data_IF_133258464346
#
_entry.id   IF_133258464346
#
_cell.length_a   1.000
_cell.length_b   1.000
_cell.length_c   1.000
_cell.angle_alpha   90.00
_cell.angle_beta   90.00
_cell.angle_gamma   90.00
#
_symmetry.space_group_name_H-M   'P 1'
#
loop_
_entity.id
_entity.type
_entity.pdbx_description
1 polymer ?
#
# COMPACT_ATOMS: atom_id res chain seq x y z
N UNK A 1 -91.59 -6.67 19.10
CA UNK A 1 -91.45 -8.28 20.00
C UNK A 1 -91.04 -9.01 18.99
N UNK A 2 -90.31 -9.88 19.84
CA UNK A 2 -89.59 -11.12 19.15
C UNK A 2 -88.05 -10.77 18.63
N UNK A 3 -87.50 -11.46 19.77
CA UNK A 3 -85.82 -11.68 19.75
C UNK A 3 -85.88 -13.58 18.70
N UNK A 4 -84.99 -13.39 18.41
CA UNK A 4 -84.58 -14.71 18.28
C UNK A 4 -83.03 -15.16 18.10
N UNK A 5 -82.73 -15.65 19.57
CA UNK A 5 -81.59 -16.20 20.07
C UNK A 5 -81.22 -17.49 19.38
N UNK A 6 -80.62 -18.34 18.84
CA UNK A 6 -79.83 -19.53 18.53
C UNK A 6 -78.41 -19.90 18.59
N UNK A 7 -78.16 -20.24 19.71
CA UNK A 7 -77.19 -21.03 20.17
C UNK A 7 -77.20 -22.56 19.88
N UNK A 8 -76.05 -23.59 19.62
CA UNK A 8 -74.64 -23.65 19.26
C UNK A 8 -74.61 -24.91 18.48
N UNK A 9 -72.91 -25.37 17.98
CA UNK A 9 -72.81 -26.51 18.11
C UNK A 9 -71.60 -26.67 17.29
N UNK A 10 -70.54 -27.17 17.77
CA UNK A 10 -69.26 -28.73 17.27
C UNK A 10 -68.13 -27.36 17.69
N UNK A 11 -67.47 -28.12 18.52
CA UNK A 11 -66.00 -27.75 18.87
C UNK A 11 -65.75 -29.07 17.66
N UNK A 12 -64.55 -28.39 17.09
CA UNK A 12 -63.63 -29.18 16.65
C UNK A 12 -62.11 -29.00 16.14
N UNK A 13 -61.20 -29.00 17.71
CA UNK A 13 -59.75 -29.00 17.42
C UNK A 13 -59.41 -28.12 16.67
N UNK A 14 -58.24 -27.28 17.39
CA UNK A 14 -57.06 -26.08 16.61
C UNK A 14 -56.49 -26.98 17.12
N UNK A 15 -55.33 -27.89 16.20
CA UNK A 15 -54.00 -28.06 16.96
C UNK A 15 -53.36 -27.20 16.50
N UNK A 16 -52.12 -27.42 17.76
CA UNK A 16 -51.44 -25.95 18.07
C UNK A 16 -49.98 -26.25 16.92
N UNK A 17 -50.21 -24.91 16.28
CA UNK A 17 -49.49 -24.60 15.08
C UNK A 17 -47.84 -24.29 16.04
N UNK A 18 -46.76 -25.30 16.25
CA UNK A 18 -45.50 -25.53 16.53
C UNK A 18 -44.59 -24.26 16.59
N UNK A 19 -44.65 -23.24 16.66
CA UNK A 19 -43.97 -21.97 16.44
C UNK A 19 -42.48 -21.72 16.36
N UNK A 20 -41.66 -23.13 16.12
CA UNK A 20 -40.60 -23.68 17.04
C UNK A 20 -39.47 -24.16 15.60
N UNK A 21 -39.60 -23.73 14.32
CA UNK A 21 -38.53 -24.15 13.50
C UNK A 21 -38.26 -23.47 12.18
N UNK A 22 -38.49 -21.92 12.48
CA UNK A 22 -37.72 -21.24 11.20
C UNK A 22 -36.64 -19.98 11.69
N UNK A 23 -35.63 -20.03 12.76
CA UNK A 23 -34.94 -19.08 12.87
C UNK A 23 -33.79 -19.82 12.06
N UNK A 24 -34.07 -18.88 10.43
CA UNK A 24 -32.45 -18.79 9.98
C UNK A 24 -31.44 -17.92 10.79
N UNK A 25 -29.97 -18.28 11.05
CA UNK A 25 -28.98 -17.40 11.06
C UNK A 25 -28.71 -16.69 10.15
N UNK A 26 -28.96 -15.23 10.78
CA UNK A 26 -28.65 -14.12 10.05
C UNK A 26 -26.93 -14.02 9.56
N UNK A 27 -26.39 -14.52 8.16
CA UNK A 27 -25.03 -14.51 7.65
C UNK A 27 -25.06 -12.79 7.91
N UNK A 28 -23.86 -12.07 8.16
CA UNK A 28 -23.23 -11.08 8.39
C UNK A 28 -22.37 -10.95 6.80
N UNK A 29 -22.95 -10.44 5.68
CA UNK A 29 -22.51 -9.92 4.06
C UNK A 29 -21.41 -9.33 4.72
N UNK A 30 -20.03 -9.51 5.11
CA UNK A 30 -19.35 -8.15 4.95
C UNK A 30 -19.23 -7.77 3.19
N UNK A 31 -19.30 -6.39 3.62
CA UNK A 31 -19.57 -5.75 1.40
C UNK A 31 -17.89 -6.01 1.41
N UNK A 32 -17.42 -6.73 0.97
CA UNK A 32 -16.13 -6.41 0.31
C UNK A 32 -16.09 -5.07 -0.46
N UNK A 33 -15.86 -4.26 0.01
CA UNK A 33 -15.67 -3.33 -0.99
C UNK A 33 -14.83 -3.17 -2.06
N UNK A 34 -15.90 -3.18 -3.44
CA UNK A 34 -14.60 -3.25 -4.56
C UNK A 34 -13.38 -2.27 -4.61
N UNK A 35 -12.39 -3.25 -4.80
CA UNK A 35 -10.95 -2.22 -4.80
C UNK A 35 -11.36 -0.77 -5.36
N UNK A 36 -11.18 0.44 -4.42
CA UNK A 36 -11.34 1.44 -4.48
C UNK A 36 -9.98 1.50 -6.14
N UNK A 37 -10.34 2.21 -6.76
CA UNK A 37 -9.47 2.31 -8.06
C UNK A 37 -8.41 3.51 -7.24
N UNK A 38 -7.09 3.11 -7.10
CA UNK A 38 -6.33 4.30 -6.42
C UNK A 38 -5.31 4.49 -7.74
N UNK A 39 -5.68 5.89 -8.14
CA UNK A 39 -5.00 5.97 -9.08
C UNK A 39 -3.38 6.97 -8.26
N UNK A 40 -3.00 6.17 -8.73
CA UNK A 40 -1.51 6.06 -8.25
C UNK A 40 -1.22 7.24 -8.53
N UNK A 41 0.21 7.84 -8.51
CA UNK A 41 0.69 8.80 -8.96
C UNK A 41 1.88 8.83 -10.02
N UNK A 42 1.97 7.76 -10.14
CA UNK A 42 2.86 6.85 -11.02
C UNK A 42 2.20 5.32 -11.84
N UNK A 43 2.19 4.94 -12.84
CA UNK A 43 1.61 3.98 -13.10
C UNK A 43 2.87 2.79 -14.29
N UNK A 44 2.53 3.69 -15.33
CA UNK A 44 3.40 3.03 -16.56
C UNK A 44 4.47 2.82 -15.91
N UNK A 45 5.17 1.74 -16.71
CA UNK A 45 6.89 1.00 -16.22
C UNK A 45 7.20 0.41 -15.38
N UNK A 46 6.22 0.92 -13.41
CA UNK A 46 6.74 0.74 -12.47
C UNK A 46 5.89 -0.36 -11.38
N UNK A 47 5.99 -0.88 -10.49
CA UNK A 47 5.40 -1.80 -9.92
C UNK A 47 5.05 -1.17 -8.26
N UNK A 48 4.04 -1.06 -7.97
CA UNK A 48 4.02 -1.21 -6.61
C UNK A 48 4.91 -1.86 -5.68
N UNK A 49 4.94 -1.44 -4.67
CA UNK A 49 5.33 -2.02 -3.69
C UNK A 49 5.51 -1.35 -2.05
N UNK A 50 5.20 -2.35 -1.22
CA UNK A 50 5.19 -1.80 0.47
C UNK A 50 5.98 -1.22 1.13
N UNK A 51 6.94 -0.46 1.68
CA UNK A 51 7.89 -0.23 2.62
C UNK A 51 8.70 -1.32 3.66
N UNK A 52 7.57 -2.25 3.52
CA UNK A 52 7.94 -3.77 4.25
C UNK A 52 8.40 -4.34 3.41
N UNK A 53 8.08 -4.57 1.88
CA UNK A 53 9.05 -5.27 1.24
C UNK A 53 10.29 -4.94 0.90
N UNK A 54 10.68 -3.40 1.26
CA UNK A 54 12.15 -2.99 0.57
C UNK A 54 12.93 -2.96 1.56
N UNK A 55 12.29 -3.28 3.01
CA UNK A 55 13.24 -3.75 4.55
C UNK A 55 13.58 -4.78 5.02
N UNK A 56 12.32 -6.33 4.26
CA UNK A 56 12.68 -7.43 4.19
C UNK A 56 13.23 -8.16 3.38
N UNK A 57 12.93 -8.31 1.71
CA UNK A 57 12.78 -8.51 0.69
C UNK A 57 13.80 -8.08 -0.03
N UNK A 58 14.30 -7.06 0.21
CA UNK A 58 15.03 -6.50 -0.61
C UNK A 58 16.63 -5.92 0.23
N UNK A 59 17.57 -6.83 -0.66
CA UNK A 59 19.24 -6.42 0.22
C UNK A 59 19.38 -4.61 -0.42
N UNK A 60 20.44 -4.23 0.27
CA UNK A 60 21.22 -3.32 -0.14
C UNK A 60 22.45 -3.08 -0.80
N UNK A 61 22.21 -2.42 -2.32
CA UNK A 61 23.73 -2.43 -3.25
C UNK A 61 24.77 -1.71 -2.18
N UNK A 62 26.10 -2.28 -2.43
CA UNK A 62 27.24 -1.72 -2.32
C UNK A 62 28.41 -1.72 -2.89
N UNK A 63 28.88 -0.49 -2.43
CA UNK A 63 30.01 -0.42 -3.72
C UNK A 63 31.27 -0.97 -3.69
N UNK A 64 32.03 -1.20 -4.53
CA UNK A 64 33.10 -2.08 -4.27
C UNK A 64 34.15 -1.87 -3.48
N UNK A 65 34.21 -0.44 -2.81
CA UNK A 65 34.78 -0.47 -1.44
C UNK A 65 34.14 -1.18 -0.57
N UNK A 66 33.36 -1.87 -0.50
CA UNK A 66 32.35 -2.72 0.16
C UNK A 66 31.65 -2.29 1.37
N UNK A 67 31.21 -0.88 1.20
CA UNK A 67 30.52 0.46 1.85
C UNK A 67 28.90 0.27 1.25
N UNK A 68 27.80 0.24 2.29
CA UNK A 68 26.70 0.09 1.48
C UNK A 68 26.29 1.78 1.09
N UNK A 69 25.40 1.26 0.07
CA UNK A 69 24.65 2.76 -0.17
C UNK A 69 23.67 2.98 1.00
N UNK A 70 23.23 4.31 1.15
CA UNK A 70 22.22 4.55 1.47
C UNK A 70 20.67 3.89 0.72
N UNK A 71 19.36 3.53 1.56
CA UNK A 71 18.99 2.15 1.17
C UNK A 71 17.56 3.40 0.58
N UNK A 72 17.02 2.54 -0.17
CA UNK A 72 15.49 3.10 -0.26
C UNK A 72 14.69 3.73 1.04
N UNK A 73 14.33 3.06 1.74
CA UNK A 73 13.80 2.74 2.99
C UNK A 73 13.84 3.65 3.58
N UNK A 74 15.56 4.07 4.02
CA UNK A 74 16.30 4.66 4.93
C UNK A 74 15.59 6.22 4.32
N UNK A 75 15.86 6.16 3.02
CA UNK A 75 15.44 7.68 2.15
C UNK A 75 13.77 8.22 2.52
N UNK A 76 13.13 6.73 2.17
CA UNK A 76 11.59 7.22 2.09
C UNK A 76 11.57 7.88 4.00
N UNK A 77 11.88 7.19 4.80
CA UNK A 77 11.82 7.64 6.31
C UNK A 77 12.29 9.13 6.80
N UNK A 78 13.43 9.23 6.07
CA UNK A 78 13.85 10.63 6.71
C UNK A 78 13.23 11.51 5.67
N UNK A 79 12.56 11.47 4.98
CA UNK A 79 11.80 12.17 4.27
C UNK A 79 10.29 12.56 4.81
N UNK A 80 10.17 11.23 5.31
CA UNK A 80 8.54 11.08 6.38
C UNK A 80 8.74 11.83 7.25
N UNK A 81 9.80 11.98 7.65
CA UNK A 81 10.31 11.73 9.27
C UNK A 81 10.47 13.85 9.51
N UNK A 82 10.89 14.46 8.19
CA UNK A 82 11.37 15.29 8.35
C UNK A 82 9.95 15.80 7.80
N UNK A 83 9.17 15.86 7.42
CA UNK A 83 7.79 16.06 6.73
C UNK A 83 6.68 15.94 8.14
N UNK A 84 7.06 14.93 8.86
CA UNK A 84 6.12 14.93 10.08
C UNK A 84 6.94 16.05 11.49
N UNK A 85 8.28 16.26 10.91
CA UNK A 85 8.80 17.00 12.36
C UNK A 85 8.41 18.83 11.67
N UNK A 86 8.42 18.99 10.44
CA UNK A 86 8.22 20.67 9.76
C UNK A 86 6.91 20.75 10.11
N UNK A 87 5.69 19.84 9.55
CA UNK A 87 4.00 19.86 9.54
C UNK A 87 3.82 19.26 10.94
N UNK A 88 4.59 19.56 12.29
CA UNK A 88 3.88 19.19 13.54
C UNK A 88 2.46 18.91 13.60
N UNK A 89 1.62 18.00 13.71
CA UNK A 89 -0.04 18.15 14.56
C UNK A 89 -1.10 18.02 12.59
N UNK A 90 -0.18 17.83 11.86
CA UNK A 90 -0.41 17.58 10.50
C UNK A 90 -1.12 15.89 10.63
N UNK A 91 -2.45 15.78 9.39
CA UNK A 91 -2.40 14.18 9.46
C UNK A 91 -1.94 13.69 7.93
N UNK A 92 -1.03 12.83 7.64
CA UNK A 92 -0.30 12.38 6.87
C UNK A 92 -0.43 11.06 6.02
N UNK A 93 -0.88 10.58 5.24
CA UNK A 93 -1.26 9.26 4.19
C UNK A 93 -0.09 8.34 4.28
N UNK A 94 -0.15 7.63 4.17
CA UNK A 94 1.37 6.55 3.88
C UNK A 94 1.80 6.66 2.80
N UNK A 95 2.81 6.69 2.17
CA UNK A 95 3.49 7.05 1.22
C UNK A 95 3.21 5.20 0.04
N UNK A 96 2.65 6.15 -0.76
CA UNK A 96 2.96 5.20 -1.90
C UNK A 96 4.24 5.18 -2.88
N UNK A 97 4.47 3.44 -3.05
CA UNK A 97 6.04 3.57 -3.31
C UNK A 97 6.07 2.35 -4.59
N UNK A 98 6.88 3.37 -5.65
CA UNK A 98 6.81 2.51 -6.69
C UNK A 98 8.24 2.60 -7.53
N UNK A 99 8.23 0.93 -7.48
CA UNK A 99 9.69 0.34 -8.20
C UNK A 99 10.03 0.30 -9.38
N UNK A 100 11.19 -0.15 -10.13
CA UNK A 100 11.16 -0.68 -11.29
C UNK A 100 12.63 -0.86 -11.55
N UNK A 101 12.77 -1.68 -12.77
CA UNK A 101 14.60 -2.16 -13.04
C UNK A 101 15.00 -3.05 -11.75
N UNK A 102 14.22 -4.61 -11.25
CA UNK A 102 14.62 -5.21 -10.53
C UNK A 102 16.14 -5.66 -10.65
N UNK A 103 16.82 -5.95 -9.95
CA UNK A 103 18.59 -6.41 -9.84
C UNK A 103 18.20 -7.98 -9.01
N UNK A 104 18.47 -9.20 -10.35
CA UNK A 104 18.25 -10.28 -9.14
C UNK A 104 19.95 -10.68 -9.12
N UNK A 105 20.00 -11.09 -7.81
CA UNK A 105 21.33 -11.44 -7.70
C UNK A 105 21.46 -12.71 -6.64
N UNK A 106 22.74 -12.77 -5.84
CA UNK A 106 23.33 -13.83 -5.60
C UNK A 106 24.16 -13.71 -4.44
N UNK A 107 23.81 -14.00 -2.63
CA UNK A 107 24.92 -13.99 -1.93
C UNK A 107 26.34 -14.24 -2.17
N UNK A 108 26.82 -13.55 -1.69
CA UNK A 108 28.46 -14.00 -2.22
C UNK A 108 29.06 -15.19 -1.74
N UNK A 109 28.83 -16.34 -1.29
CA UNK A 109 29.09 -18.27 -0.76
C UNK A 109 28.23 -18.73 -2.34
N UNK A 110 27.24 -18.00 -2.55
CA UNK A 110 26.73 -18.61 -4.00
C UNK A 110 27.14 -18.27 -5.36
N UNK A 111 28.44 -17.45 -5.28
CA UNK A 111 28.49 -16.77 -6.53
C UNK A 111 29.02 -17.69 -7.42
N UNK A 112 29.61 -19.18 -7.33
CA UNK A 112 29.90 -20.27 -8.54
C UNK A 112 28.91 -20.92 -8.91
N UNK A 113 27.14 -20.89 -7.98
CA UNK A 113 26.22 -21.99 -8.48
C UNK A 113 25.63 -21.39 -9.78
N UNK A 114 24.83 -22.31 -10.38
CA UNK A 114 24.35 -21.59 -11.67
C UNK A 114 22.99 -21.19 -11.16
N UNK A 115 22.22 -20.25 -11.52
CA UNK A 115 21.05 -20.07 -11.77
C UNK A 115 19.86 -20.86 -11.37
N UNK A 116 20.10 -21.98 -11.34
CA UNK A 116 19.13 -22.61 -11.41
C UNK A 116 18.79 -24.00 -10.05
N UNK A 117 20.55 -23.64 -9.80
CA UNK A 117 20.44 -24.34 -8.18
C UNK A 117 21.19 -23.21 -7.07
N UNK A 118 20.14 -22.47 -7.46
CA UNK A 118 19.99 -21.14 -5.92
C UNK A 118 19.04 -21.33 -5.53
N UNK A 119 19.01 -21.50 -3.64
CA UNK A 119 17.98 -21.46 -3.01
C UNK A 119 17.18 -20.24 -3.13
N UNK A 120 16.12 -20.79 -2.94
CA UNK A 120 15.50 -18.50 -2.52
C UNK A 120 16.30 -17.85 -1.26
N UNK A 121 16.97 -18.10 -0.30
CA UNK A 121 17.80 -17.62 0.15
C UNK A 121 18.84 -17.37 -0.10
N UNK A 122 19.40 -17.61 -0.74
CA UNK A 122 20.77 -17.39 -1.94
C UNK A 122 20.43 -16.36 -2.86
N UNK A 123 19.39 -16.20 -3.56
CA UNK A 123 18.68 -14.77 -4.19
C UNK A 123 18.59 -13.45 -3.58
N UNK A 124 19.28 -12.65 -3.85
CA UNK A 124 19.35 -11.43 -3.13
C UNK A 124 18.24 -10.56 -4.43
N UNK A 125 17.53 -9.50 -4.32
CA UNK A 125 16.87 -8.97 -5.12
C UNK A 125 17.08 -7.35 -4.56
N UNK A 126 16.88 -6.32 -5.64
CA UNK A 126 16.80 -4.92 -5.27
C UNK A 126 16.47 -3.98 -6.43
N UNK A 127 15.93 -2.98 -6.21
CA UNK A 127 15.53 -2.12 -7.40
C UNK A 127 16.35 -0.94 -7.74
N UNK A 128 16.74 -0.95 -9.20
CA UNK A 128 17.61 0.07 -9.42
C UNK A 128 16.75 1.49 -9.46
N UNK A 129 15.35 1.59 -9.49
CA UNK A 129 14.99 3.09 -9.25
C UNK A 129 13.26 2.79 -8.45
N UNK A 130 13.52 3.63 -7.94
CA UNK A 130 12.39 4.03 -6.65
C UNK A 130 11.81 5.25 -6.58
N UNK A 131 10.66 5.55 -6.82
CA UNK A 131 9.72 7.00 -6.30
C UNK A 131 9.01 6.61 -5.49
N UNK A 132 8.59 7.68 -4.67
CA UNK A 132 7.46 7.50 -3.76
C UNK A 132 6.49 9.06 -2.97
N UNK A 133 5.57 8.93 -2.98
CA UNK A 133 4.97 10.21 -2.81
C UNK A 133 3.79 9.48 -1.77
N UNK A 134 3.83 10.91 -0.74
CA UNK A 134 2.72 10.61 0.49
C UNK A 134 1.99 12.44 0.35
N UNK A 135 0.65 11.97 0.53
CA UNK A 135 -0.09 13.38 0.76
C UNK A 135 -0.21 13.80 2.48
N UNK A 136 -0.74 15.33 2.53
CA UNK A 136 -0.72 15.56 4.17
C UNK A 136 -2.12 16.30 3.73
N UNK A 137 -3.75 15.63 3.99
CA UNK A 137 -4.59 15.41 3.22
C UNK A 137 -5.55 16.83 3.95
N UNK A 138 -4.82 17.26 5.09
CA UNK A 138 -5.63 18.29 6.00
C UNK A 138 -4.45 19.68 5.77
N UNK A 139 -3.94 19.62 4.62
CA UNK A 139 -3.28 21.12 3.84
C UNK A 139 -3.79 20.54 2.49
N UNK A 140 -4.29 21.46 2.57
CA UNK A 140 -5.23 21.75 0.81
C UNK A 140 -5.37 23.34 0.52
N UNK A 141 -5.64 23.12 -0.67
CA UNK A 141 -5.77 24.31 -1.57
C UNK A 141 -6.77 24.24 -2.79
N UNK A 142 -7.49 25.13 -2.93
CA UNK A 142 -8.58 25.06 -4.18
C UNK A 142 -8.43 25.80 -5.21
N UNK A 143 -8.11 25.27 -6.06
CA UNK A 143 -7.94 25.53 -7.48
C UNK A 143 -8.85 25.27 -8.38
N UNK A 144 -10.00 26.21 -9.18
CA UNK A 144 -10.85 26.50 -9.99
C UNK A 144 -12.02 25.16 -9.83
N UNK A 145 -12.24 25.15 -7.95
CA UNK A 145 -12.90 23.78 -7.16
C UNK A 145 -12.40 22.58 -7.42
N UNK A 146 -11.15 22.22 -8.26
CA UNK A 146 -10.52 21.16 -7.43
C UNK A 146 -9.35 21.18 -6.37
N UNK A 147 -9.96 20.67 -5.59
CA UNK A 147 -9.07 20.31 -4.17
C UNK A 147 -7.75 19.78 -3.99
N UNK A 148 -6.55 20.15 -4.01
CA UNK A 148 -5.34 19.71 -3.93
C UNK A 148 -4.70 19.37 -2.95
N UNK A 149 -4.22 18.13 -2.18
CA UNK A 149 -3.59 17.96 -0.98
C UNK A 149 -1.99 18.35 -1.70
N UNK A 150 -1.77 18.88 -0.37
CA UNK A 150 -0.05 19.03 -0.52
C UNK A 150 0.27 17.88 -0.46
N UNK A 151 1.05 17.65 -1.24
CA UNK A 151 2.25 16.28 -1.85
C UNK A 151 3.53 16.30 -1.73
N UNK A 152 4.03 15.34 -0.95
CA UNK A 152 5.39 15.14 -0.80
C UNK A 152 5.89 13.90 -1.47
N UNK A 153 7.19 13.77 -1.94
CA UNK A 153 8.15 13.01 -2.37
C UNK A 153 9.39 13.08 -2.91
N UNK A 154 9.67 11.53 -3.36
CA UNK A 154 11.16 11.78 -4.28
C UNK A 154 11.57 10.43 -5.01
N UNK A 155 12.74 10.90 -5.56
CA UNK A 155 12.95 9.78 -6.59
C UNK A 155 14.35 9.15 -5.98
N UNK A 156 14.77 8.22 -5.99
CA UNK A 156 16.51 7.40 -6.23
C UNK A 156 16.53 6.39 -7.12
N UNK A 157 17.44 6.61 -8.10
CA UNK A 157 18.42 6.04 -9.07
C UNK A 157 19.56 5.50 -8.59
N UNK A 158 20.01 4.20 -8.63
CA UNK A 158 20.52 3.80 -8.40
C UNK A 158 22.22 3.59 -9.34
N UNK A 159 21.58 4.04 -10.33
CA UNK A 159 22.23 3.84 -11.80
C UNK A 159 22.68 5.00 -12.38
N UNK A 160 22.12 6.15 -11.49
CA UNK A 160 23.05 7.68 -11.63
C UNK A 160 23.76 7.58 -10.92
N UNK A 161 24.71 6.52 -10.22
CA UNK A 161 25.56 6.36 -9.38
C UNK A 161 26.67 5.40 -9.97
N UNK A 162 27.79 5.23 -9.80
CA UNK A 162 28.82 4.22 -10.20
C UNK A 162 29.27 3.16 -8.51
N UNK A 163 28.32 2.16 -8.49
CA UNK A 163 28.55 1.17 -7.74
C UNK A 163 29.70 0.59 -8.19
N UNK A 164 30.32 0.50 -8.64
CA UNK A 164 31.88 0.01 -9.03
C UNK A 164 33.04 0.66 -8.64
N UNK A 165 32.84 1.70 -8.01
CA UNK A 165 33.75 2.47 -7.57
C UNK A 165 34.16 2.60 -6.13
N UNK A 166 34.61 3.12 -5.19
CA UNK A 166 34.77 3.96 -4.25
C UNK A 166 33.22 4.78 -3.98
N UNK A 167 33.15 4.81 -2.49
CA UNK A 167 31.73 5.08 -2.32
C UNK A 167 32.13 6.86 -2.59
N UNK A 168 31.24 7.32 -3.46
CA UNK A 168 31.11 8.71 -3.76
C UNK A 168 29.81 9.58 -3.48
N UNK A 169 29.58 11.02 -3.43
CA UNK A 169 28.33 11.37 -3.16
C UNK A 169 26.66 10.60 -3.65
N UNK A 170 25.86 10.32 -3.10
CA UNK A 170 24.49 9.49 -3.39
C UNK A 170 23.62 10.73 -3.91
N UNK A 171 23.17 10.50 -4.70
CA UNK A 171 22.34 11.62 -5.79
C UNK A 171 20.72 11.11 -5.19
N UNK A 172 19.82 12.43 -4.40
CA UNK A 172 18.37 12.12 -4.48
C UNK A 172 17.49 12.99 -4.73
N UNK A 173 16.36 12.85 -5.03
CA UNK A 173 15.76 14.22 -5.71
C UNK A 173 14.33 14.10 -4.60
N UNK A 174 13.89 15.28 -4.47
CA UNK A 174 12.80 15.50 -2.84
C UNK A 174 12.23 16.47 -3.97
N UNK A 175 10.39 16.31 -3.81
CA UNK A 175 9.81 17.23 -4.20
C UNK A 175 8.51 17.69 -3.27
N UNK A 176 8.29 18.76 -3.24
CA UNK A 176 7.13 18.94 -2.39
C UNK A 176 5.90 20.15 -3.59
N UNK A 177 4.89 19.97 -3.03
CA UNK A 177 3.72 20.62 -4.14
C UNK A 177 2.44 20.39 -3.91
N UNK A 178 1.35 20.98 -4.65
CA UNK A 178 0.00 20.61 -4.67
C UNK A 178 -0.10 19.81 -6.08
N UNK A 179 -0.27 17.97 -6.03
CA UNK A 179 -0.66 17.58 -6.83
C UNK A 179 -2.55 18.21 -7.64
N UNK A 180 -1.97 18.89 -8.67
CA UNK A 180 -3.13 19.14 -9.76
C UNK A 180 -3.67 18.04 -10.44
N UNK A 181 -4.95 17.12 -10.65
CA UNK A 181 -5.36 16.47 -11.54
C UNK A 181 -5.72 17.20 -12.63
N UNK A 182 -5.31 17.32 -13.77
CA UNK A 182 -5.92 17.67 -14.83
C UNK A 182 -6.68 16.77 -15.66
N UNK A 183 -7.91 17.15 -15.71
CA UNK A 183 -8.92 15.97 -16.12
C UNK A 183 -8.89 16.19 -18.04
#
# INVERSE_FOLDING_TARGET
MRDLVIMPAMAQRRESLNMGEFAEEAIIVEEVAAPKRVNHFIEANTQEVTLQHLQQDCIIPSFASMEETISHQSFIGAVVDAAKDYFHGEQFDMPEIRISHPINGRIPSALGKKASELTDEEKTLFYQRMCFCFEIPSIVHDEYGNRLALSIGGVRAYNEINLYSKKSVERFKIFIGFRNRVC
#
